data_IF_012230991516
#
_entry.id   IF_012230991516
#
_cell.length_a   1.000
_cell.length_b   1.000
_cell.length_c   1.000
_cell.angle_alpha   90.00
_cell.angle_beta   90.00
_cell.angle_gamma   90.00
#
_symmetry.space_group_name_H-M   'P 1'
#
loop_
_entity.id
_entity.type
_entity.pdbx_description
1 polymer ?
#
# COMPACT_ATOMS: atom_id res chain seq x y z
N UNK A 1 -12.18 3.53 23.05
CA UNK A 1 -10.71 3.86 22.63
C UNK A 1 -10.12 2.79 20.81
N UNK A 2 -10.11 3.54 20.18
CA UNK A 2 -9.32 3.17 19.23
C UNK A 2 -7.62 2.30 19.67
N UNK A 3 -8.08 0.72 20.03
CA UNK A 3 -6.80 -0.29 20.42
C UNK A 3 -5.45 -0.35 19.61
N UNK A 4 -5.96 0.38 17.79
CA UNK A 4 -4.99 0.31 17.21
C UNK A 4 -4.60 1.12 15.77
N UNK A 5 -3.92 1.47 15.63
CA UNK A 5 -3.83 2.43 14.21
C UNK A 5 -4.54 1.67 12.95
N UNK A 6 -4.73 2.96 12.28
CA UNK A 6 -5.74 2.57 11.16
C UNK A 6 -4.37 2.57 9.53
N UNK A 7 -3.73 3.16 9.84
CA UNK A 7 -2.47 3.24 8.75
C UNK A 7 -2.12 2.02 8.71
N UNK A 8 -1.03 1.90 9.67
CA UNK A 8 -0.26 1.14 10.51
C UNK A 8 -1.15 -0.51 10.05
N UNK A 9 -2.48 -0.29 10.38
CA UNK A 9 -3.32 -2.12 10.05
C UNK A 9 -3.29 -1.94 8.38
N UNK A 10 -3.41 -1.08 7.82
CA UNK A 10 -3.27 -1.23 6.09
C UNK A 10 -2.12 -1.65 5.65
N UNK A 11 -1.07 -0.64 5.99
CA UNK A 11 0.21 -0.98 5.82
C UNK A 11 0.72 -2.37 6.26
N UNK A 12 0.21 -2.90 7.12
CA UNK A 12 0.74 -4.24 7.60
C UNK A 12 -0.48 -5.30 6.77
N UNK A 13 -1.23 -5.11 6.26
CA UNK A 13 -2.51 -6.37 5.79
C UNK A 13 -1.64 -6.42 4.35
N UNK A 14 -0.70 -5.51 3.51
CA UNK A 14 -0.66 -5.21 2.42
C UNK A 14 0.68 -5.83 2.12
N UNK A 15 1.79 -6.05 3.26
CA UNK A 15 2.87 -6.48 3.29
C UNK A 15 2.60 -7.88 2.87
N UNK A 16 4.53 -7.88 1.98
CA UNK A 16 4.55 -9.46 1.57
C UNK A 16 4.36 -10.49 2.59
N UNK A 17 4.53 -10.94 4.05
CA UNK A 17 4.53 -11.38 5.11
C UNK A 17 2.64 -11.88 4.90
N UNK A 18 1.70 -11.11 5.11
CA UNK A 18 0.68 -10.98 5.15
C UNK A 18 0.07 -11.93 3.86
N UNK A 19 0.77 -11.13 2.71
CA UNK A 19 -0.06 -11.83 1.82
C UNK A 19 0.33 -13.22 1.31
N UNK A 20 1.73 -13.89 2.11
CA UNK A 20 2.03 -14.81 1.74
C UNK A 20 1.65 -16.11 2.51
N UNK A 21 0.54 -14.90 3.82
CA UNK A 21 0.23 -16.15 4.86
C UNK A 21 -1.36 -16.47 4.11
N UNK A 22 -1.67 -14.76 3.25
CA UNK A 22 -3.11 -15.57 2.63
C UNK A 22 -3.35 -16.22 1.69
N UNK A 23 -2.36 -16.44 0.81
CA UNK A 23 -2.03 -17.27 0.10
C UNK A 23 -1.52 -18.75 0.48
N UNK A 24 -0.47 -19.01 1.22
CA UNK A 24 -0.72 -20.32 1.98
C UNK A 24 -2.33 -20.78 2.48
N UNK A 25 -3.15 -19.84 3.18
CA UNK A 25 -4.22 -20.02 3.52
C UNK A 25 -5.31 -20.41 2.66
N UNK A 26 -5.74 -19.66 1.58
CA UNK A 26 -6.43 -19.77 0.64
C UNK A 26 -6.26 -20.85 -0.02
N UNK A 27 -7.60 -21.65 0.06
CA UNK A 27 -7.88 -23.00 -0.54
C UNK A 27 -8.60 -22.80 -1.94
N UNK A 28 -8.23 -23.05 -3.09
CA UNK A 28 -8.77 -23.07 -4.26
C UNK A 28 -7.60 -22.76 -5.64
N UNK A 29 -7.61 -23.35 -6.72
CA UNK A 29 -6.88 -23.69 -7.78
C UNK A 29 -6.73 -21.96 -8.58
N UNK A 30 -8.28 -21.55 -8.18
CA UNK A 30 -8.40 -20.10 -9.73
C UNK A 30 -9.30 -18.54 -9.01
N UNK A 31 -9.31 -19.16 -7.59
CA UNK A 31 -10.15 -17.70 -6.63
C UNK A 31 -9.58 -17.90 -5.56
N UNK A 32 -8.82 -17.23 -4.56
CA UNK A 32 -8.35 -17.30 -3.56
C UNK A 32 -9.41 -16.75 -2.62
N UNK A 33 -10.04 -17.27 -2.07
CA UNK A 33 -11.23 -17.07 -1.19
C UNK A 33 -10.75 -16.91 0.19
N UNK A 34 -10.41 -15.84 0.93
CA UNK A 34 -10.02 -15.57 2.17
C UNK A 34 -11.72 -15.45 3.12
N UNK A 35 -11.37 -16.35 3.96
CA UNK A 35 -12.76 -16.25 4.91
C UNK A 35 -12.42 -15.32 6.22
N UNK A 36 -13.25 -14.87 6.93
CA UNK A 36 -12.69 -14.24 8.06
C UNK A 36 -11.76 -14.96 9.15
N UNK A 37 -12.57 -16.21 9.41
CA UNK A 37 -11.65 -16.77 10.21
C UNK A 37 -10.06 -17.20 9.81
N UNK A 38 -9.74 -17.52 8.76
CA UNK A 38 -8.42 -17.69 8.19
C UNK A 38 -7.78 -15.88 8.58
N UNK A 39 -8.70 -14.74 8.26
CA UNK A 39 -7.56 -13.64 8.23
C UNK A 39 -7.52 -13.23 10.19
N UNK A 40 -8.26 -13.89 10.73
CA UNK A 40 -8.25 -13.89 12.07
C UNK A 40 -6.92 -14.70 12.71
N UNK A 41 -6.58 -15.78 11.94
CA UNK A 41 -5.07 -16.70 12.57
C UNK A 41 -4.31 -16.50 12.05
N UNK A 42 -4.31 -15.26 11.24
CA UNK A 42 -2.69 -15.02 10.98
C UNK A 42 -1.93 -14.31 11.81
N UNK A 43 -0.43 -14.49 11.97
CA UNK A 43 0.58 -14.43 13.29
C UNK A 43 1.22 -13.01 12.36
N UNK A 44 0.68 -12.19 13.11
CA UNK A 44 1.42 -10.36 12.62
C UNK A 44 2.07 -10.14 14.09
N UNK A 45 2.84 -9.27 14.05
CA UNK A 45 3.87 -8.54 14.99
C UNK A 45 2.91 -7.30 15.01
N UNK A 46 2.27 -7.27 16.55
CA UNK A 46 1.84 -6.37 16.89
C UNK A 46 2.16 -5.20 17.72
N UNK A 47 2.71 -4.50 17.63
CA UNK A 47 3.55 -3.32 18.14
C UNK A 47 2.66 -2.48 19.05
N UNK A 48 3.32 -1.51 19.92
CA UNK A 48 2.52 -0.58 20.85
C UNK A 48 2.01 0.67 20.02
N UNK A 49 0.65 0.73 20.40
CA UNK A 49 0.17 2.22 19.83
C UNK A 49 1.02 3.28 19.39
N UNK A 50 1.53 3.71 20.26
CA UNK A 50 2.47 4.77 19.58
C UNK A 50 3.89 4.22 18.51
N UNK A 51 4.47 3.09 18.37
CA UNK A 51 4.87 2.36 17.38
C UNK A 51 4.20 2.67 16.08
N UNK A 52 3.01 2.06 16.22
CA UNK A 52 2.13 1.46 15.22
C UNK A 52 1.66 3.28 14.32
N UNK A 53 1.48 4.04 15.32
CA UNK A 53 1.08 5.42 14.61
C UNK A 53 2.14 5.75 14.15
N UNK A 54 3.40 5.96 14.26
CA UNK A 54 5.05 6.16 13.67
C UNK A 54 5.33 5.38 12.28
N UNK A 55 5.31 4.60 12.43
CA UNK A 55 5.32 3.52 10.93
C UNK A 55 3.79 3.51 10.44
N UNK A 56 2.60 4.22 10.86
CA UNK A 56 1.32 4.24 9.62
C UNK A 56 1.98 5.97 8.89
N UNK A 57 2.74 6.53 9.90
CA UNK A 57 2.73 8.19 9.49
C UNK A 57 3.97 7.83 8.63
N UNK A 58 4.79 7.39 8.83
CA UNK A 58 5.90 7.02 8.11
C UNK A 58 5.94 6.76 6.34
N UNK A 59 5.32 5.63 6.01
CA UNK A 59 4.40 4.82 5.19
C UNK A 59 3.49 5.93 4.44
N UNK A 60 2.32 6.20 4.96
CA UNK A 60 1.80 7.40 4.67
C UNK A 60 2.76 8.48 3.74
N UNK A 61 3.55 9.52 4.85
CA UNK A 61 4.45 10.18 4.11
C UNK A 61 5.30 9.84 2.99
N UNK A 62 5.60 8.61 2.68
CA UNK A 62 6.41 8.30 1.49
C UNK A 62 5.34 7.88 0.20
N UNK A 63 3.99 7.48 0.95
CA UNK A 63 3.23 7.15 -0.68
C UNK A 63 2.65 8.55 -1.10
N UNK A 64 2.55 9.48 0.16
CA UNK A 64 2.28 11.19 -0.25
C UNK A 64 3.66 11.34 -1.34
N UNK A 65 4.90 11.07 -1.11
CA UNK A 65 5.87 11.51 -1.63
C UNK A 65 5.95 11.32 -2.88
N UNK A 66 5.83 9.77 -3.26
CA UNK A 66 5.59 8.82 -4.26
C UNK A 66 4.67 9.74 -5.62
N UNK A 67 3.11 10.13 -4.88
CA UNK A 67 2.32 10.44 -5.26
C UNK A 67 2.60 11.97 -6.06
N UNK A 68 2.96 13.15 -5.58
CA UNK A 68 3.90 14.22 -6.37
C UNK A 68 4.69 13.80 -7.18
N UNK A 69 5.60 12.92 -6.68
CA UNK A 69 6.46 12.55 -7.51
C UNK A 69 5.88 12.06 -9.37
N UNK A 70 4.77 11.42 -9.06
CA UNK A 70 4.50 10.54 -10.15
C UNK A 70 3.68 11.90 -10.91
N UNK A 71 2.70 12.79 -10.13
CA UNK A 71 2.07 14.11 -10.56
C UNK A 71 2.82 15.02 -11.75
N UNK A 72 4.19 15.10 -11.14
CA UNK A 72 5.05 16.17 -11.30
C UNK A 72 6.15 15.71 -13.16
N UNK A 73 6.11 14.12 -12.91
CA UNK A 73 6.65 12.89 -13.95
C UNK A 73 5.54 13.62 -14.93
N UNK A 74 4.16 13.29 -14.70
CA UNK A 74 2.87 13.67 -15.75
C UNK A 74 2.91 14.95 -16.47
N UNK A 75 3.20 15.94 -15.37
CA UNK A 75 2.86 17.29 -15.77
C UNK A 75 4.06 17.41 -17.20
N UNK A 76 5.53 17.12 -16.57
CA UNK A 76 6.37 17.25 -17.91
C UNK A 76 6.11 15.99 -18.69
N UNK A 77 5.84 15.02 -18.82
CA UNK A 77 5.69 14.09 -19.95
C UNK A 77 4.29 15.00 -20.76
N UNK A 78 3.74 15.51 -20.28
CA UNK A 78 2.50 16.04 -21.31
C UNK A 78 3.04 17.87 -22.18
N UNK A 79 4.06 18.58 -20.80
CA UNK A 79 4.81 19.42 -21.58
C UNK A 79 5.56 18.93 -22.77
N UNK A 80 6.35 18.12 -22.88
CA UNK A 80 7.45 17.41 -23.42
C UNK A 80 6.49 16.89 -24.76
N UNK A 81 5.45 16.59 -24.64
CA UNK A 81 4.75 16.19 -26.28
C UNK A 81 4.06 17.71 -26.56
N UNK A 82 3.80 18.68 -25.54
CA UNK A 82 3.04 19.87 -26.22
C UNK A 82 4.43 20.49 -26.89
N UNK A 83 5.35 20.51 -26.22
CA UNK A 83 6.76 20.70 -27.39
C UNK A 83 7.28 20.34 -28.34
N UNK A 84 7.19 18.92 -28.55
CA UNK A 84 7.29 18.31 -29.71
C UNK A 84 6.76 18.09 -31.09
N UNK A 85 5.16 18.40 -30.55
CA UNK A 85 4.32 18.36 -31.32
C UNK A 85 4.17 20.45 -31.86
N UNK A 86 5.06 20.84 -31.17
CA UNK A 86 5.06 22.28 -31.80
C UNK A 86 6.63 22.47 -32.50
N UNK A 87 7.45 21.81 -32.61
CA UNK A 87 8.99 21.85 -32.68
C UNK A 87 8.89 21.47 -34.28
N UNK A 88 7.77 20.56 -35.01
CA UNK A 88 7.74 20.40 -36.87
C UNK A 88 6.69 20.83 -37.18
N UNK A 89 6.37 21.99 -37.03
CA UNK A 89 5.10 22.57 -37.32
C UNK A 89 5.73 24.20 -37.81
#
# INVERSE_FOLDING_TARGET
KKNFDLKFLCTLLGTDSMLNQYKAMAAGSTVNNLNKELVGGTIIAFPMLEEQIKIGDYFTSIDHLITLHQKKCDELRNIKKFMLQNMFI
#
